data_IF_230683695485
#
_entry.id   IF_230683695485
#
_cell.length_a   1.000
_cell.length_b   1.000
_cell.length_c   1.000
_cell.angle_alpha   90.00
_cell.angle_beta   90.00
_cell.angle_gamma   90.00
#
_symmetry.space_group_name_H-M   'P 1'
#
loop_
_entity.id
_entity.type
_entity.pdbx_description
1 polymer ?
#
# COMPACT_ATOMS: atom_id res chain seq x y z
N UNK A 1 -2.59 -9.64 30.30
CA UNK A 1 -1.18 -8.82 30.21
C UNK A 1 -2.32 -7.29 28.71
N UNK A 2 -2.17 -6.54 29.74
CA UNK A 2 -1.90 -5.44 28.93
C UNK A 2 -1.12 -4.61 28.21
N UNK A 3 -1.01 -4.33 26.88
CA UNK A 3 -0.65 -3.81 25.70
C UNK A 3 -1.37 -2.57 25.83
N UNK A 4 -0.32 -1.18 24.93
CA UNK A 4 -0.61 -0.09 24.78
C UNK A 4 -0.36 -0.09 22.92
N UNK A 5 -1.42 0.20 22.29
CA UNK A 5 -1.31 0.37 20.42
C UNK A 5 -1.18 1.33 19.97
N UNK A 6 -0.77 2.61 19.58
CA UNK A 6 -0.63 3.61 18.54
C UNK A 6 -1.40 3.18 16.96
N UNK A 7 -2.12 3.96 16.86
CA UNK A 7 -2.54 4.30 15.65
C UNK A 7 -3.14 5.80 15.03
N UNK A 8 -3.76 5.61 14.03
CA UNK A 8 -3.80 7.22 13.61
C UNK A 8 -5.53 7.28 13.79
N UNK A 9 -6.11 7.88 14.06
CA UNK A 9 -7.78 8.42 14.41
C UNK A 9 -8.36 7.97 12.69
N UNK A 10 -7.70 7.34 11.34
CA UNK A 10 -8.67 7.58 10.44
C UNK A 10 -9.62 5.94 10.61
N UNK A 11 -10.76 6.00 10.03
CA UNK A 11 -11.39 4.56 9.93
C UNK A 11 -11.24 3.54 9.70
N UNK A 12 -9.73 3.66 8.57
CA UNK A 12 -9.70 2.44 7.98
C UNK A 12 -8.27 2.29 9.00
N UNK A 13 -7.52 3.21 9.49
CA UNK A 13 -6.51 2.87 10.86
C UNK A 13 -7.35 2.05 11.87
N UNK A 14 -7.86 2.53 12.37
CA UNK A 14 -9.18 1.92 13.31
C UNK A 14 -9.97 0.82 13.20
N UNK A 15 -10.26 0.44 12.21
CA UNK A 15 -10.63 -0.83 11.50
C UNK A 15 -9.39 -1.92 11.60
N UNK A 16 -8.23 -1.92 10.74
CA UNK A 16 -6.98 -2.34 10.84
C UNK A 16 -6.43 -3.07 12.00
N UNK A 17 -6.34 -1.91 13.11
CA UNK A 17 -6.24 -1.64 14.19
C UNK A 17 -7.28 -3.03 14.85
N UNK A 18 -8.43 -2.42 14.90
CA UNK A 18 -8.99 -3.64 15.56
C UNK A 18 -9.51 -4.68 15.39
N UNK A 19 -9.12 -5.11 13.63
CA UNK A 19 -9.10 -6.70 13.32
C UNK A 19 -7.73 -7.19 14.00
N UNK A 20 -7.04 -6.35 14.03
CA UNK A 20 -5.27 -7.40 14.70
C UNK A 20 -5.35 -7.54 15.96
N UNK A 21 -5.94 -6.70 16.61
CA UNK A 21 -6.64 -7.08 17.94
C UNK A 21 -7.62 -8.00 18.78
N UNK A 22 -8.63 -8.13 17.22
CA UNK A 22 -9.73 -9.25 17.25
C UNK A 22 -9.26 -10.67 17.36
N UNK A 23 -7.67 -10.57 15.99
CA UNK A 23 -6.72 -11.79 15.27
C UNK A 23 -6.07 -12.53 17.27
N UNK A 24 -5.55 -11.30 17.67
CA UNK A 24 -4.32 -11.46 18.98
C UNK A 24 -6.06 -12.21 20.25
N UNK A 25 -6.60 -11.45 20.27
CA UNK A 25 -7.52 -12.09 21.56
C UNK A 25 -7.94 -13.64 20.92
N UNK A 26 -8.31 -13.82 19.92
CA UNK A 26 -8.24 -15.16 19.51
C UNK A 26 -7.57 -16.20 19.69
N UNK A 27 -6.08 -15.84 19.81
CA UNK A 27 -5.23 -16.48 20.02
C UNK A 27 -4.46 -16.10 21.63
N UNK A 28 -5.50 -15.99 22.61
CA UNK A 28 -5.40 -15.67 24.04
C UNK A 28 -6.03 -14.26 24.28
N UNK A 29 -7.45 -15.03 25.10
CA UNK A 29 -8.28 -14.04 25.33
C UNK A 29 -7.86 -13.40 26.88
N UNK A 30 -6.96 -13.46 27.86
CA UNK A 30 -6.84 -12.91 28.65
C UNK A 30 -5.66 -11.60 28.08
N UNK A 31 -5.56 -11.31 26.72
CA UNK A 31 -4.57 -9.89 26.34
C UNK A 31 -5.97 -9.07 26.39
N UNK A 32 -5.39 -7.94 26.99
CA UNK A 32 -6.17 -6.63 26.94
C UNK A 32 -5.62 -5.51 25.98
N UNK A 33 -5.88 -4.64 25.82
CA UNK A 33 -5.17 -3.18 24.65
C UNK A 33 -5.95 -2.18 24.76
N UNK A 34 -4.94 -1.28 24.76
CA UNK A 34 -5.70 0.10 25.18
C UNK A 34 -5.18 1.00 23.74
N UNK A 35 -5.72 1.41 22.76
CA UNK A 35 -5.72 2.23 22.01
C UNK A 35 -5.29 3.63 22.00
N UNK A 36 -4.36 3.79 22.13
CA UNK A 36 -3.77 5.41 21.68
C UNK A 36 -3.65 5.84 20.46
N UNK A 37 -4.53 7.30 19.98
CA UNK A 37 -4.90 7.56 19.12
C UNK A 37 -3.19 8.63 18.75
N UNK A 38 -3.04 8.66 17.89
CA UNK A 38 -1.63 9.66 17.83
C UNK A 38 -2.30 10.19 16.27
N UNK A 39 -1.85 11.60 16.37
CA UNK A 39 -2.18 12.22 15.20
C UNK A 39 -1.09 12.71 14.55
N UNK A 40 -0.75 12.64 13.02
CA UNK A 40 0.44 12.74 12.26
C UNK A 40 0.21 14.10 11.45
N UNK A 41 1.39 14.35 11.05
CA UNK A 41 1.76 15.42 10.06
C UNK A 41 0.81 15.44 8.77
N UNK A 42 0.25 14.17 8.66
CA UNK A 42 -0.01 13.66 7.28
C UNK A 42 -1.97 14.05 7.77
N UNK A 43 -2.45 13.97 8.94
CA UNK A 43 -3.81 14.32 9.12
C UNK A 43 -4.31 15.66 9.55
N UNK A 44 -3.12 16.80 9.56
CA UNK A 44 -3.30 18.08 10.26
C UNK A 44 -2.76 18.78 8.67
N UNK A 45 -1.93 18.26 7.94
CA UNK A 45 -1.09 19.30 6.86
C UNK A 45 -2.37 19.04 5.48
N UNK A 46 -2.83 19.59 4.75
CA UNK A 46 -3.87 19.78 3.99
C UNK A 46 -3.20 19.83 2.36
N UNK A 47 -1.78 20.37 2.18
CA UNK A 47 -0.81 20.49 1.48
C UNK A 47 -1.04 19.33 0.38
N UNK A 48 -1.02 19.43 -0.58
CA UNK A 48 -0.61 17.98 -1.73
C UNK A 48 0.64 17.10 -1.09
N UNK A 49 -0.13 16.10 -1.39
CA UNK A 49 0.50 14.90 -0.68
C UNK A 49 2.57 14.73 -1.39
N UNK A 50 2.33 15.29 -2.31
CA UNK A 50 3.64 15.47 -3.04
C UNK A 50 4.84 16.50 -3.04
N UNK A 51 4.35 17.47 -2.31
CA UNK A 51 5.07 18.80 -1.27
C UNK A 51 5.64 18.47 0.18
N UNK A 52 5.23 17.13 0.33
CA UNK A 52 5.31 16.38 1.00
C UNK A 52 7.07 16.21 1.10
N UNK A 53 8.07 16.76 1.61
CA UNK A 53 9.35 15.92 1.24
C UNK A 53 9.55 14.82 2.03
N UNK A 54 8.95 14.48 2.92
CA UNK A 54 9.46 13.30 3.65
C UNK A 54 8.53 12.22 3.26
N UNK A 55 8.93 10.84 3.55
CA UNK A 55 8.76 9.60 3.70
C UNK A 55 8.15 9.58 4.76
N UNK A 56 6.75 8.75 5.19
CA UNK A 56 6.16 7.90 6.52
C UNK A 56 5.89 9.48 6.74
N UNK A 57 4.97 9.99 6.07
CA UNK A 57 4.60 11.41 6.50
C UNK A 57 3.28 10.87 7.86
N UNK A 58 2.84 9.69 7.88
CA UNK A 58 1.56 8.79 8.41
C UNK A 58 1.88 8.24 9.51
N UNK A 59 3.29 7.47 9.33
CA UNK A 59 4.08 6.61 10.13
C UNK A 59 5.15 7.29 11.50
N UNK A 60 5.62 8.12 10.92
CA UNK A 60 6.69 8.80 12.04
C UNK A 60 6.26 8.79 13.29
N UNK A 61 5.41 9.92 13.56
CA UNK A 61 5.03 9.65 14.64
C UNK A 61 4.16 8.90 15.26
N UNK A 62 3.68 8.05 15.04
CA UNK A 62 3.47 6.39 15.88
C UNK A 62 4.13 5.54 15.90
N UNK A 63 5.44 5.69 15.09
CA UNK A 63 6.77 5.19 14.78
C UNK A 63 7.45 5.29 16.47
N UNK A 64 7.96 6.53 16.31
CA UNK A 64 8.28 7.18 17.29
C UNK A 64 7.90 7.08 19.31
N UNK A 65 6.67 7.16 18.67
CA UNK A 65 6.02 6.75 19.98
C UNK A 65 6.02 5.21 20.43
N UNK A 66 6.46 4.11 19.46
CA UNK A 66 6.66 2.73 19.34
C UNK A 66 8.42 3.27 19.97
N UNK A 67 9.42 3.87 19.40
CA UNK A 67 11.30 3.28 19.94
C UNK A 67 10.37 4.36 21.12
N UNK A 68 9.66 4.89 21.24
CA UNK A 68 10.07 6.33 23.08
C UNK A 68 9.26 5.44 24.13
N UNK A 69 8.98 4.15 23.81
CA UNK A 69 8.30 3.11 24.34
C UNK A 69 6.75 3.72 25.23
N UNK A 70 6.51 4.94 24.48
CA UNK A 70 4.88 5.32 24.93
C UNK A 70 3.83 4.22 24.49
N UNK A 71 4.24 3.63 23.60
CA UNK A 71 3.13 2.45 23.11
C UNK A 71 3.91 0.90 22.99
N UNK A 72 3.58 -0.08 22.92
CA UNK A 72 3.88 -1.46 22.65
C UNK A 72 4.86 -1.47 21.32
N UNK A 73 3.53 -1.11 20.64
CA UNK A 73 3.18 -1.91 18.85
C UNK A 73 2.21 -0.53 18.35
N UNK A 74 2.81 -0.37 16.82
CA UNK A 74 1.30 -0.27 15.67
C UNK A 74 1.02 -1.11 14.76
N UNK A 75 0.15 -0.78 14.33
CA UNK A 75 -0.64 -1.15 13.17
C UNK A 75 -0.65 -0.31 11.87
N UNK A 76 0.31 -1.26 10.99
CA UNK A 76 0.18 0.04 10.01
C UNK A 76 -0.07 -0.40 8.38
N UNK A 77 -0.58 0.05 7.35
CA UNK A 77 -0.58 -0.83 5.77
C UNK A 77 0.50 -0.45 5.68
N UNK A 78 0.84 -2.01 4.95
CA UNK A 78 2.28 -1.95 4.66
C UNK A 78 2.89 -1.05 3.64
N UNK A 79 1.95 -0.73 2.66
CA UNK A 79 2.30 0.09 1.06
C UNK A 79 2.82 0.98 1.99
N UNK A 80 2.11 1.96 2.82
CA UNK A 80 2.70 3.11 2.95
C UNK A 80 4.12 3.31 4.40
N UNK A 81 4.62 1.77 4.75
CA UNK A 81 5.78 1.87 5.50
C UNK A 81 6.87 1.89 4.65
N UNK A 82 8.09 2.90 4.97
CA UNK A 82 9.48 2.70 4.19
C UNK A 82 9.72 1.92 4.42
N UNK A 83 10.53 1.42 3.51
CA UNK A 83 11.22 0.42 2.73
C UNK A 83 12.27 0.12 3.80
N UNK A 84 13.14 1.28 4.63
CA UNK A 84 13.98 1.30 5.78
C UNK A 84 13.50 1.73 6.95
N UNK A 85 12.96 0.85 8.15
CA UNK A 85 12.91 1.32 9.03
C UNK A 85 14.19 1.65 10.15
N UNK A 86 13.31 3.05 11.32
CA UNK A 86 14.71 3.06 11.74
C UNK A 86 14.80 1.82 13.01
N UNK A 87 16.49 1.59 13.65
CA UNK A 87 17.00 0.64 13.50
C UNK A 87 16.66 -0.01 14.68
N UNK A 88 15.75 0.82 15.48
CA UNK A 88 15.36 0.39 17.09
C UNK A 88 13.89 -0.65 16.93
N UNK A 89 13.01 -0.48 15.99
CA UNK A 89 12.61 -0.74 15.35
C UNK A 89 12.69 -2.07 14.07
N UNK A 90 11.36 -2.64 14.56
CA UNK A 90 10.98 -4.19 13.37
C UNK A 90 10.15 -4.42 13.21
N UNK A 91 9.32 -4.89 11.83
CA UNK A 91 7.97 -5.63 11.42
C UNK A 91 8.11 -6.82 12.28
N UNK A 92 7.66 -6.92 13.22
CA UNK A 92 7.02 -8.01 13.87
C UNK A 92 6.22 -8.85 13.33
N UNK A 93 5.32 -8.57 12.89
CA UNK A 93 4.24 -9.75 12.36
C UNK A 93 3.54 -8.92 10.83
N UNK A 94 3.83 -10.03 9.77
CA UNK A 94 2.66 -9.77 8.93
C UNK A 94 1.54 -10.74 9.19
N UNK A 95 0.61 -10.27 9.33
CA UNK A 95 -0.67 -11.42 9.24
C UNK A 95 -1.54 -11.06 7.58
N UNK A 96 -2.12 -12.46 7.75
CA UNK A 96 -2.61 -12.88 6.39
C UNK A 96 -3.27 -11.53 5.58
N UNK A 97 -2.40 -11.53 4.39
CA UNK A 97 -2.65 -10.63 3.40
C UNK A 97 -3.95 -10.56 2.86
N UNK A 98 -4.87 -9.65 3.01
CA UNK A 98 -6.02 -9.44 2.13
C UNK A 98 -6.09 -9.00 0.61
N UNK A 99 -6.68 -8.76 -0.12
CA UNK A 99 -6.96 -8.83 -1.79
C UNK A 99 -5.52 -7.45 -2.29
N UNK A 100 -4.95 -7.95 -2.98
CA UNK A 100 -4.33 -7.22 -3.52
C UNK A 100 -4.39 -5.98 -4.49
N UNK A 101 -5.63 -6.45 -5.02
CA UNK A 101 -6.47 -6.46 -6.43
C UNK A 101 -6.57 -4.46 -5.62
N UNK A 102 -6.45 -3.87 -6.90
CA UNK A 102 -7.08 -2.40 -7.04
C UNK A 102 -8.95 -2.56 -7.73
N UNK A 103 -9.51 -1.66 -7.24
CA UNK A 103 -11.45 -1.30 -7.97
C UNK A 103 -11.40 -0.49 -8.53
N UNK A 104 -12.52 -0.70 -9.56
CA UNK A 104 -13.03 0.78 -10.07
C UNK A 104 -14.91 0.35 -9.16
N UNK A 105 -14.94 1.66 -8.81
CA UNK A 105 -16.29 2.14 -8.15
C UNK A 105 -16.69 3.00 -8.99
N UNK A 106 -18.10 3.28 -9.76
CA UNK A 106 -19.08 3.81 -10.44
C UNK A 106 -20.21 3.51 -10.18
N UNK A 107 -21.41 4.49 -10.52
CA UNK A 107 -22.54 4.68 -9.98
C UNK A 107 -23.18 4.11 -11.25
N UNK A 108 -22.87 3.16 -11.95
CA UNK A 108 -23.72 2.49 -13.08
C UNK A 108 -23.00 0.80 -13.01
N UNK A 109 -22.09 0.64 -11.84
CA UNK A 109 -21.08 -0.41 -11.51
C UNK A 109 -20.19 -1.37 -13.30
N UNK A 110 -20.42 -0.39 -13.97
CA UNK A 110 -19.19 0.27 -14.99
C UNK A 110 -17.88 -0.89 -14.89
N UNK A 111 -16.95 -1.82 -15.50
CA UNK A 111 -15.99 -1.90 -15.65
C UNK A 111 -14.97 -1.20 -16.28
N UNK A 112 -13.51 -1.22 -16.24
CA UNK A 112 -12.72 -0.65 -16.85
C UNK A 112 -12.76 -0.33 -18.20
N UNK A 113 -13.23 -1.67 -18.52
CA UNK A 113 -13.60 -1.73 -20.28
C UNK A 113 -15.05 -1.25 -20.85
N UNK A 114 -15.85 -1.44 -20.40
CA UNK A 114 -17.29 -1.02 -20.48
C UNK A 114 -17.61 0.96 -20.11
N UNK A 115 -16.25 1.09 -19.23
CA UNK A 115 -17.10 2.71 -18.97
C UNK A 115 -17.19 3.72 -20.55
N UNK A 116 -17.84 4.41 -20.58
CA UNK A 116 -17.99 5.38 -21.32
C UNK A 116 -16.95 5.92 -21.45
N UNK A 117 -16.23 6.52 -22.92
CA UNK A 117 -15.19 7.44 -23.45
C UNK A 117 -15.34 8.86 -22.87
N UNK A 118 -14.48 9.14 -22.57
CA UNK A 118 -14.48 10.70 -21.77
C UNK A 118 -14.75 10.66 -20.50
N UNK A 119 -15.23 9.61 -19.58
CA UNK A 119 -15.52 9.69 -18.03
C UNK A 119 -13.95 10.52 -17.62
N UNK A 120 -14.38 10.94 -16.30
CA UNK A 120 -14.10 11.21 -15.25
C UNK A 120 -13.32 9.79 -14.21
N UNK A 121 -12.01 9.64 -14.25
CA UNK A 121 -11.55 8.74 -12.93
C UNK A 121 -10.72 9.48 -11.78
N UNK A 122 -11.34 9.53 -10.93
CA UNK A 122 -10.52 9.80 -9.44
C UNK A 122 -9.49 8.84 -9.64
N UNK A 123 -8.27 9.11 -8.79
CA UNK A 123 -7.03 8.66 -8.25
C UNK A 123 -5.59 9.24 -7.50
N UNK A 124 -5.91 9.02 -6.55
CA UNK A 124 -4.50 9.95 -5.52
C UNK A 124 -3.19 8.88 -5.99
N UNK A 125 -3.23 8.17 -7.21
CA UNK A 125 -1.84 7.40 -7.30
C UNK A 125 -1.70 7.92 -8.30
N UNK A 126 -0.20 8.04 -9.02
CA UNK A 126 0.17 7.99 -9.81
C UNK A 126 0.12 6.62 -10.80
N UNK A 127 0.71 5.21 -9.95
CA UNK A 127 0.54 4.40 -10.64
C UNK A 127 -0.78 3.57 -11.03
N UNK A 128 -1.86 4.55 -10.08
CA UNK A 128 -2.82 3.98 -10.96
C UNK A 128 -3.26 4.78 -12.16
N UNK A 129 -2.97 6.11 -12.49
CA UNK A 129 -2.99 7.04 -13.36
C UNK A 129 -2.62 6.16 -14.65
N UNK A 130 -1.29 6.39 -14.23
CA UNK A 130 -0.62 5.66 -15.34
C UNK A 130 -0.91 4.83 -16.24
N UNK A 131 -1.74 3.44 -15.54
CA UNK A 131 -1.98 2.52 -15.44
C UNK A 131 -3.42 2.38 -16.24
N UNK A 132 -4.24 3.22 -16.31
CA UNK A 132 -5.81 3.81 -16.60
C UNK A 132 -5.45 4.15 -17.87
N UNK A 133 -4.65 5.09 -18.20
CA UNK A 133 -4.34 6.37 -19.06
C UNK A 133 -3.29 5.46 -20.54
N UNK A 134 -2.78 3.93 -19.93
CA UNK A 134 -2.35 3.32 -20.49
C UNK A 134 -3.02 2.35 -21.57
N UNK A 135 -4.04 2.29 -20.74
CA UNK A 135 -5.10 1.10 -21.03
C UNK A 135 -6.78 1.32 -21.67
N UNK A 136 -6.73 2.89 -20.82
CA UNK A 136 -8.37 3.44 -21.85
C UNK A 136 -7.68 4.92 -21.75
N UNK A 137 -6.46 5.25 -22.87
CA UNK A 137 -6.04 7.01 -23.07
C UNK A 137 -7.65 7.83 -23.47
N UNK A 138 -8.37 7.19 -23.76
CA UNK A 138 -9.86 7.97 -23.66
C UNK A 138 -10.50 8.61 -22.66
N UNK A 139 -10.07 8.04 -21.22
CA UNK A 139 -10.54 8.48 -19.97
C UNK A 139 -9.73 9.94 -19.74
N UNK A 140 -10.06 10.58 -18.69
CA UNK A 140 -9.73 11.46 -18.09
C UNK A 140 -9.67 11.40 -16.72
N UNK A 141 -7.73 11.24 -15.91
CA UNK A 141 -7.90 10.85 -14.69
C UNK A 141 -7.13 12.27 -14.04
N UNK A 142 -7.95 12.14 -13.50
CA UNK A 142 -7.92 13.02 -11.97
C UNK A 142 -7.68 13.02 -10.73
N UNK A 143 -6.50 13.81 -10.05
CA UNK A 143 -5.75 13.79 -8.68
C UNK A 143 -7.23 14.01 -8.01
N UNK A 144 -7.40 12.79 -6.82
CA UNK A 144 -8.41 13.26 -5.96
C UNK A 144 -8.22 13.14 -4.03
N UNK A 145 -8.53 13.35 -3.11
CA UNK A 145 -8.71 13.56 -1.95
C UNK A 145 -9.63 13.38 -1.33
N UNK A 146 -9.03 12.96 0.63
CA UNK A 146 -10.12 12.22 0.92
C UNK A 146 -9.55 10.92 1.85
N UNK A 147 -10.85 10.50 2.52
CA UNK A 147 -10.46 9.17 2.60
C UNK A 147 -11.27 8.07 1.83
N UNK A 148 -11.46 6.66 2.25
CA UNK A 148 -12.45 6.41 0.90
C UNK A 148 -13.72 6.53 1.30
N UNK A 149 -14.55 6.97 1.94
CA UNK A 149 -15.62 7.35 1.84
C UNK A 149 -16.10 8.51 0.98
N UNK A 150 -15.31 9.41 1.22
CA UNK A 150 -15.17 11.07 1.02
C UNK A 150 -14.66 10.91 -0.63
N UNK A 151 -14.08 9.84 -1.05
CA UNK A 151 -13.73 9.67 -2.27
C UNK A 151 -14.71 8.97 -2.99
N UNK A 152 -15.67 8.22 -2.04
CA UNK A 152 -17.02 7.27 -3.11
C UNK A 152 -18.08 8.44 -3.20
N UNK A 153 -18.59 9.29 -2.00
CA UNK A 153 -18.82 10.67 -2.17
C UNK A 153 -19.40 11.15 -3.33
N UNK A 154 -17.66 11.45 -3.61
CA UNK A 154 -17.87 12.20 -5.19
C UNK A 154 -18.43 11.62 -6.36
N UNK A 155 -18.37 10.20 -6.67
CA UNK A 155 -18.57 9.41 -7.52
C UNK A 155 -20.39 9.28 -7.18
N UNK A 156 -20.89 9.19 -6.30
CA UNK A 156 -22.05 9.17 -5.48
C UNK A 156 -22.87 10.58 -6.32
N UNK A 157 -22.41 11.93 -5.63
CA UNK A 157 -22.79 13.46 -6.33
C UNK A 157 -21.98 13.46 -8.06
N UNK A 158 -21.70 12.31 -8.57
CA UNK A 158 -21.24 12.61 -9.60
C UNK A 158 -20.63 14.02 -10.08
N UNK A 159 -20.05 14.31 -9.22
CA UNK A 159 -18.35 14.98 -9.12
C UNK A 159 -17.50 14.57 -10.10
N UNK A 160 -17.27 13.15 -9.92
CA UNK A 160 -16.84 12.04 -11.31
C UNK A 160 -17.29 11.05 -11.33
N UNK A 161 -16.95 10.41 -12.99
CA UNK A 161 -17.86 9.00 -13.12
C UNK A 161 -17.34 7.77 -12.59
N UNK A 162 -16.28 8.12 -12.38
CA UNK A 162 -15.48 6.45 -11.67
C UNK A 162 -14.33 7.08 -10.35
N UNK A 163 -14.34 6.39 -9.29
CA UNK A 163 -13.10 6.27 -8.44
C UNK A 163 -12.13 5.06 -8.74
N UNK A 164 -11.04 4.86 -8.57
CA UNK A 164 -10.13 3.58 -7.98
C UNK A 164 -9.30 3.22 -6.99
N UNK A 165 -9.60 1.92 -6.16
CA UNK A 165 -9.57 2.17 -4.53
C UNK A 165 -8.84 0.97 -4.78
N UNK A 166 -7.97 0.45 -3.51
CA UNK A 166 -7.12 -0.88 -3.14
C UNK A 166 -8.78 -1.61 -2.29
N UNK A 167 -9.13 -2.61 -2.70
CA UNK A 167 -10.17 -3.95 -2.38
C UNK A 167 -9.86 -3.82 -0.87
N UNK A 168 -8.84 -4.30 -0.60
CA UNK A 168 -8.47 -4.50 0.82
C UNK A 168 -9.31 -3.16 1.75
N UNK A 169 -9.03 -1.97 1.44
CA UNK A 169 -9.38 -1.29 1.98
C UNK A 169 -10.92 -0.95 2.68
N UNK A 170 -11.26 -1.23 1.26
CA UNK A 170 -12.98 -1.47 1.06
C UNK A 170 -13.60 -2.44 1.75
N UNK A 171 -12.85 -3.48 1.59
CA UNK A 171 -13.29 -5.12 3.05
C UNK A 171 -12.96 -4.73 4.06
N UNK A 172 -12.10 -3.57 4.55
CA UNK A 172 -11.73 -3.51 6.28
C UNK A 172 -12.96 -3.04 6.49
N UNK A 173 -13.14 -1.86 6.03
CA UNK A 173 -14.51 -0.86 6.21
C UNK A 173 -15.75 -1.32 6.42
N UNK A 174 -15.67 -2.42 5.42
CA UNK A 174 -16.83 -3.10 5.73
C UNK A 174 -18.18 -2.16 4.61
N UNK A 175 -17.59 -1.26 3.81
CA UNK A 175 -18.25 -0.64 2.68
C UNK A 175 -19.11 -1.40 1.86
N UNK A 176 -19.99 -1.84 1.46
CA UNK A 176 -21.13 -2.07 0.61
C UNK A 176 -21.15 -1.25 -0.76
N UNK A 177 -20.39 -1.37 -1.61
CA UNK A 177 -20.59 -0.57 -2.98
C UNK A 177 -20.16 -1.71 -4.07
N UNK A 178 -21.13 -1.64 -5.17
CA UNK A 178 -20.97 -2.52 -6.41
C UNK A 178 -19.37 -1.46 -6.81
N UNK A 179 -18.02 -2.78 -7.37
CA UNK A 179 -17.36 -2.15 -7.80
C UNK A 179 -16.68 -3.70 -8.84
N UNK A 180 -16.07 -3.24 -10.07
CA UNK A 180 -14.98 -4.01 -11.05
C UNK A 180 -13.91 -4.29 -10.32
N UNK A 181 -13.25 -5.00 -10.57
CA UNK A 181 -12.28 -5.54 -9.96
C UNK A 181 -11.32 -5.71 -11.19
N UNK A 182 -9.91 -4.50 -10.78
CA UNK A 182 -9.11 -4.60 -11.69
C UNK A 182 -7.96 -5.51 -11.54
N UNK A 183 -7.97 -6.49 -12.32
CA UNK A 183 -7.10 -7.96 -12.20
C UNK A 183 -5.59 -7.62 -12.15
N UNK A 184 -4.79 -8.25 -11.57
CA UNK A 184 -3.45 -7.47 -10.99
C UNK A 184 -2.17 -8.14 -11.99
N UNK A 185 -3.06 -9.08 -12.70
CA UNK A 185 -2.33 -9.35 -13.90
C UNK A 185 -1.81 -8.29 -14.69
N UNK A 186 -3.31 -7.54 -15.22
CA UNK A 186 -3.44 -6.72 -16.31
C UNK A 186 -2.88 -4.95 -15.24
N UNK A 187 -3.20 -4.87 -13.79
CA UNK A 187 -3.10 -3.83 -13.12
C UNK A 187 -2.47 -3.95 -12.10
N UNK A 188 -1.12 -4.05 -12.20
CA UNK A 188 -0.33 -4.09 -10.93
C UNK A 188 -0.56 -3.18 -9.71
N UNK A 189 -0.79 -3.90 -8.80
CA UNK A 189 -0.95 -3.21 -7.13
C UNK A 189 0.13 -2.71 -6.87
N UNK A 190 0.26 -1.74 -6.30
CA UNK A 190 1.19 -1.04 -5.46
C UNK A 190 2.09 -2.43 -4.14
N UNK A 191 3.75 -2.36 -4.07
CA UNK A 191 4.21 -3.04 -3.42
C UNK A 191 3.40 -3.05 -2.04
N UNK A 192 3.49 -4.02 -1.05
CA UNK A 192 2.65 -3.91 -0.06
C UNK A 192 0.96 -4.38 0.14
N UNK A 193 0.77 -3.83 -1.07
CA UNK A 193 -0.96 -3.61 -1.14
C UNK A 193 -1.69 -4.63 -0.58
N UNK A 194 -2.79 -4.88 0.29
CA UNK A 194 -3.18 -5.74 1.22
C UNK A 194 -2.93 -5.83 2.31
N UNK A 195 -1.43 -5.96 2.59
CA UNK A 195 -0.99 -6.53 3.96
C UNK A 195 -1.05 -5.68 4.65
N UNK A 196 -0.65 -5.70 6.25
CA UNK A 196 -0.37 -5.01 7.48
C UNK A 196 0.55 -5.33 7.78
N UNK A 197 1.49 -4.32 8.42
CA UNK A 197 2.91 -4.55 9.07
C UNK A 197 2.67 -3.52 10.50
N UNK A 198 2.77 -5.06 11.51
CA UNK A 198 2.51 -4.90 12.81
C UNK A 198 3.93 -4.83 13.24
N UNK A 199 4.18 -3.35 13.48
CA UNK A 199 5.24 -2.71 14.18
C UNK A 199 5.86 -2.48 15.57
N UNK A 200 7.38 -2.79 15.68
CA UNK A 200 7.55 -3.20 17.51
C UNK A 200 9.18 -2.37 17.62
N UNK A 201 8.91 -2.35 19.05
CA UNK A 201 10.44 -2.61 19.10
C UNK A 201 11.53 -4.02 18.89
N UNK A 202 12.63 -3.82 18.60
CA UNK A 202 13.51 -4.72 17.78
C UNK A 202 13.72 -5.95 19.17
N UNK A 203 14.19 -4.70 20.28
CA UNK A 203 14.65 -5.72 21.67
C UNK A 203 13.32 -6.20 22.50
N UNK A 204 12.24 -5.82 21.85
CA UNK A 204 10.93 -6.46 22.70
C UNK A 204 10.56 -7.17 22.60
N UNK A 205 11.55 -8.60 22.93
CA UNK A 205 11.07 -10.19 22.47
C UNK A 205 9.55 -10.59 23.14
N UNK A 206 8.85 -10.28 23.87
CA UNK A 206 8.00 -10.55 24.48
C UNK A 206 6.97 -9.76 23.42
N UNK A 207 7.21 -8.58 23.28
CA UNK A 207 5.58 -8.21 22.20
C UNK A 207 5.88 -8.81 21.21
N UNK A 208 7.28 -9.30 20.39
CA UNK A 208 7.24 -9.74 19.03
C UNK A 208 6.72 -11.29 19.45
N UNK A 209 7.00 -12.06 20.42
CA UNK A 209 6.30 -13.20 20.68
C UNK A 209 4.85 -13.05 20.45
N UNK A 210 4.66 -12.89 21.13
CA UNK A 210 2.96 -12.48 21.04
C UNK A 210 2.52 -11.70 20.26
N UNK A 211 2.63 -11.04 18.80
CA UNK A 211 2.94 -10.51 17.82
C UNK A 211 2.64 -12.03 16.60
N UNK A 212 3.59 -12.57 16.82
CA UNK A 212 4.39 -13.68 15.56
C UNK A 212 3.42 -14.99 16.02
N UNK A 213 1.76 -15.11 16.74
CA UNK A 213 1.00 -15.69 16.57
C UNK A 213 0.13 -15.64 15.71
N UNK A 214 0.09 -14.06 15.06
CA UNK A 214 -0.98 -14.13 13.96
C UNK A 214 -0.05 -13.83 13.02
N UNK A 215 1.36 -14.34 12.70
CA UNK A 215 2.04 -13.82 11.56
C UNK A 215 1.48 -15.18 10.23
N UNK A 216 1.51 -14.66 9.35
CA UNK A 216 1.38 -15.61 8.28
C UNK A 216 2.47 -15.94 7.15
N UNK A 217 3.43 -16.86 7.10
CA UNK A 217 4.35 -17.33 6.52
C UNK A 217 4.41 -16.99 5.08
N UNK A 218 3.44 -17.02 4.23
CA UNK A 218 3.01 -16.81 2.90
C UNK A 218 3.44 -15.91 2.68
N UNK A 219 2.32 -14.76 3.33
CA UNK A 219 1.85 -12.91 3.52
C UNK A 219 3.86 -12.16 3.82
N UNK A 220 4.19 -13.04 4.68
CA UNK A 220 5.39 -12.88 5.16
C UNK A 220 6.60 -12.74 4.02
N UNK A 221 6.74 -13.95 3.30
CA UNK A 221 7.54 -13.94 2.26
C UNK A 221 7.19 -13.26 1.23
N UNK A 222 6.17 -13.13 0.66
CA UNK A 222 6.06 -12.18 -0.20
C UNK A 222 6.21 -10.94 -0.11
N UNK A 223 6.14 -10.20 1.18
CA UNK A 223 5.84 -8.92 1.51
C UNK A 223 7.60 -8.40 1.17
N UNK A 224 8.40 -9.83 2.35
CA UNK A 224 10.02 -9.52 2.01
C UNK A 224 10.26 -9.03 0.62
N UNK A 225 9.94 -10.20 -0.47
CA UNK A 225 10.34 -9.92 -1.97
C UNK A 225 9.63 -8.40 -2.29
N UNK A 226 9.01 -8.09 -1.76
CA UNK A 226 7.98 -6.39 -2.52
C UNK A 226 8.98 -5.51 -2.00
N UNK A 227 9.31 -5.93 -0.43
CA UNK A 227 10.11 -4.76 0.07
C UNK A 227 12.00 -4.88 -0.36
N UNK A 228 12.43 -5.42 -0.07
CA UNK A 228 13.64 -5.86 -1.04
C UNK A 228 13.92 -5.07 -2.52
N UNK A 229 12.60 -5.58 -3.01
CA UNK A 229 12.58 -4.99 -4.39
C UNK A 229 12.65 -3.24 -4.28
N UNK A 230 11.76 -2.81 -3.29
CA UNK A 230 11.54 -1.62 -3.26
C UNK A 230 12.84 -0.90 -2.76
N UNK A 231 13.44 -1.45 -1.77
CA UNK A 231 14.72 -1.19 -1.34
C UNK A 231 15.57 -1.04 -2.63
N UNK A 232 16.02 -2.11 -3.66
CA UNK A 232 17.09 -2.03 -4.02
C UNK A 232 16.46 -1.25 -5.88
N UNK A 233 15.31 -0.72 -6.40
CA UNK A 233 15.16 0.47 -6.58
C UNK A 233 15.21 1.94 -6.60
N UNK A 234 15.75 1.97 -5.12
CA UNK A 234 15.76 3.52 -4.40
C UNK A 234 14.27 4.33 -4.67
N UNK A 235 13.57 3.18 -4.50
CA UNK A 235 11.78 3.45 -4.05
C UNK A 235 11.49 4.53 -3.19
N UNK A 236 12.12 5.17 -2.97
CA UNK A 236 11.64 6.53 -1.91
C UNK A 236 11.08 7.39 -2.97
N UNK A 237 11.18 6.64 -4.12
CA UNK A 237 10.34 7.39 -5.48
C UNK A 237 8.76 7.24 -5.41
N UNK A 238 8.31 7.78 -5.25
CA UNK A 238 6.25 7.81 -5.86
C UNK A 238 6.64 7.54 -7.29
N UNK A 239 7.50 7.27 -7.54
CA UNK A 239 6.94 7.10 -9.27
C UNK A 239 6.50 5.35 -9.49
N UNK A 240 5.15 5.41 -10.67
CA UNK A 240 4.48 4.56 -11.22
C UNK A 240 5.21 3.14 -11.12
N UNK A 241 5.39 2.88 -10.00
CA UNK A 241 5.92 1.11 -9.61
C UNK A 241 4.73 -0.02 -9.38
N UNK A 242 4.34 -0.35 -9.75
CA UNK A 242 3.43 -1.87 -9.95
C UNK A 242 4.37 -3.30 -9.08
N UNK A 243 3.67 -3.62 -7.96
CA UNK A 243 4.55 -4.82 -8.34
C UNK A 243 3.74 -5.96 -6.93
N UNK A 244 3.81 -7.51 -7.64
CA UNK A 244 2.78 -8.45 -6.96
C UNK A 244 3.66 -9.61 -6.48
N UNK A 245 3.92 -10.02 -5.49
CA UNK A 245 4.72 -11.45 -5.17
C UNK A 245 3.48 -12.33 -4.85
N UNK A 246 3.67 -13.75 -4.80
CA UNK A 246 2.68 -14.31 -4.53
C UNK A 246 3.91 -15.86 -4.29
N UNK A 247 3.23 -16.72 -3.35
CA UNK A 247 4.06 -17.98 -2.87
C UNK A 247 2.92 -18.83 -3.75
N UNK A 248 3.54 -19.88 -4.60
CA UNK A 248 2.93 -20.80 -4.89
C UNK A 248 3.84 -22.23 -4.16
N UNK A 249 3.22 -23.49 -4.34
CA UNK A 249 3.21 -24.95 -3.89
C UNK A 249 4.88 -24.98 -3.12
N UNK A 250 5.77 -24.11 -4.57
CA UNK A 250 7.35 -24.41 -4.62
C UNK A 250 8.04 -23.63 -4.70
N UNK A 251 7.37 -22.08 -5.21
CA UNK A 251 8.12 -20.94 -5.75
C UNK A 251 7.67 -19.83 -5.64
N UNK A 252 8.21 -18.90 -4.99
CA UNK A 252 8.19 -17.35 -5.27
C UNK A 252 7.92 -16.73 -7.04
N UNK A 253 6.67 -16.26 -6.85
CA UNK A 253 6.75 -15.54 -8.28
C UNK A 253 6.76 -13.68 -7.97
N UNK A 254 7.62 -12.88 -8.64
CA UNK A 254 7.54 -11.87 -8.10
C UNK A 254 7.03 -11.07 -9.41
N UNK A 255 6.31 -9.88 -9.85
CA UNK A 255 5.72 -9.89 -10.97
C UNK A 255 6.05 -8.12 -10.39
N UNK A 256 6.77 -7.26 -11.72
CA UNK A 256 7.16 -5.86 -11.34
C UNK A 256 6.82 -5.17 -12.65
N UNK A 257 5.75 -4.25 -12.39
CA UNK A 257 5.53 -3.46 -13.42
C UNK A 257 6.49 -1.77 -13.42
N UNK A 258 7.22 -0.87 -14.12
CA UNK A 258 7.48 0.29 -13.85
C UNK A 258 7.35 0.78 -15.25
N UNK A 259 6.82 2.46 -15.16
CA UNK A 259 5.65 3.07 -16.26
C UNK A 259 6.50 4.39 -16.25
N UNK A 260 6.57 4.77 -17.73
CA UNK A 260 6.81 6.36 -17.38
C UNK A 260 5.38 7.03 -17.20
N UNK A 261 5.93 8.76 -17.30
CA UNK A 261 4.24 9.10 -16.26
C UNK A 261 3.34 9.64 -17.80
N UNK A 262 3.43 9.88 -18.98
CA UNK A 262 2.98 9.52 -20.17
C UNK A 262 2.33 8.22 -20.83
N UNK A 263 2.39 7.16 -19.91
CA UNK A 263 2.22 5.45 -19.96
C UNK A 263 2.51 4.96 -21.51
N UNK A 264 3.36 5.44 -22.19
CA UNK A 264 4.44 5.41 -23.04
C UNK A 264 5.09 4.06 -23.12
N UNK A 265 6.23 4.70 -22.31
CA UNK A 265 7.28 3.47 -22.03
C UNK A 265 7.09 2.52 -20.83
N UNK A 266 7.25 0.83 -20.76
CA UNK A 266 6.95 0.58 -19.28
C UNK A 266 8.30 -0.78 -19.60
N UNK A 267 8.84 -1.34 -18.04
CA UNK A 267 9.33 -2.23 -18.12
C UNK A 267 8.25 -3.09 -17.36
N UNK A 268 8.30 -4.70 -17.70
CA UNK A 268 8.05 -5.33 -16.90
C UNK A 268 8.51 -6.97 -17.25
N UNK A 269 8.76 -7.08 -15.67
CA UNK A 269 9.45 -8.37 -15.27
C UNK A 269 8.58 -9.45 -14.48
N UNK A 270 8.50 -10.57 -14.87
CA UNK A 270 8.26 -11.74 -13.99
C UNK A 270 9.43 -12.92 -13.79
N UNK A 271 9.49 -13.13 -12.59
CA UNK A 271 10.25 -13.69 -12.53
C UNK A 271 10.36 -14.91 -10.94
N UNK A 272 10.81 -16.22 -11.20
CA UNK A 272 10.81 -16.36 -10.22
C UNK A 272 11.41 -17.26 -9.19
N UNK A 273 11.71 -17.02 -7.86
CA UNK A 273 13.01 -16.94 -6.74
C UNK A 273 12.42 -18.71 -5.95
N UNK A 274 13.35 -18.87 -5.05
CA UNK A 274 13.10 -19.79 -4.33
C UNK A 274 12.22 -19.34 -3.05
N UNK A 275 11.31 -20.20 -2.34
CA UNK A 275 10.61 -19.34 -1.13
C UNK A 275 11.16 -19.28 0.45
N UNK A 276 12.17 -19.66 0.61
CA UNK A 276 13.39 -19.57 1.35
C UNK A 276 14.09 -18.41 1.07
N UNK A 277 14.41 -17.87 0.25
CA UNK A 277 15.37 -16.44 -0.27
C UNK A 277 14.45 -15.06 -0.91
N UNK A 278 13.40 -14.57 -0.33
CA UNK A 278 12.64 -14.22 -0.54
C UNK A 278 13.11 -12.48 -1.50
N UNK A 279 14.58 -12.55 -0.30
CA UNK A 279 15.21 -11.00 -0.37
C UNK A 279 15.84 -10.92 -1.60
N UNK A 280 16.66 -11.99 -2.23
CA UNK A 280 17.36 -12.16 -3.45
C UNK A 280 16.54 -11.86 -4.50
N UNK A 281 15.32 -12.24 -4.58
CA UNK A 281 14.44 -12.27 -5.38
C UNK A 281 14.01 -10.77 -5.90
N UNK A 282 13.68 -10.25 -5.03
CA UNK A 282 13.43 -8.44 -5.22
C UNK A 282 14.79 -7.86 -5.54
N UNK A 283 15.69 -8.20 -4.81
CA UNK A 283 17.38 -7.81 -5.14
C UNK A 283 17.61 -7.64 -6.49
N UNK A 284 17.32 -9.27 -7.21
CA UNK A 284 17.56 -9.36 -8.43
C UNK A 284 16.59 -8.41 -9.25
N UNK A 285 15.37 -8.11 -9.27
CA UNK A 285 15.05 -8.12 -10.36
C UNK A 285 15.37 -6.35 -10.08
N UNK A 286 15.57 -5.82 -8.66
CA UNK A 286 15.88 -4.10 -8.48
C UNK A 286 16.99 -4.11 -9.16
N UNK A 287 18.07 -5.34 -9.68
CA UNK A 287 19.33 -4.72 -9.85
C UNK A 287 18.67 -4.44 -11.51
N UNK A 288 18.13 -5.63 -12.10
CA UNK A 288 17.58 -5.98 -13.50
C UNK A 288 16.98 -4.50 -13.88
N UNK A 289 16.29 -4.15 -13.43
CA UNK A 289 15.64 -2.58 -13.62
C UNK A 289 16.34 -1.32 -13.94
N UNK A 290 17.19 -1.19 -12.37
CA UNK A 290 18.26 -0.55 -12.79
C UNK A 290 19.15 -0.32 -14.11
N UNK A 291 19.52 -2.03 -14.73
CA UNK A 291 20.36 -2.46 -15.73
C UNK A 291 19.51 -1.62 -17.06
N UNK A 292 18.24 -2.04 -17.25
CA UNK A 292 17.05 -1.24 -18.03
C UNK A 292 16.44 -0.23 -18.31
N UNK A 293 17.57 0.89 -17.25
CA UNK A 293 17.27 2.34 -17.82
C UNK A 293 15.98 2.62 -16.59
N UNK A 294 15.69 2.13 -16.03
CA UNK A 294 14.52 2.79 -14.95
C UNK A 294 14.56 3.82 -14.77
N UNK A 295 16.08 4.75 -14.58
CA UNK A 295 16.42 6.33 -13.54
C UNK A 295 15.46 6.77 -14.82
N UNK A 296 15.63 6.12 -16.13
CA UNK A 296 14.65 7.10 -17.43
C UNK A 296 13.84 7.51 -17.56
N UNK A 297 13.04 5.76 -17.56
CA UNK A 297 12.18 5.85 -17.29
C UNK A 297 11.06 6.86 -16.25
N UNK A 298 11.77 6.59 -15.39
CA UNK A 298 10.86 8.01 -14.25
C UNK A 298 12.11 9.15 -13.88
N UNK A 299 12.52 9.54 -14.78
CA UNK A 299 13.43 10.71 -14.88
C UNK A 299 12.31 11.85 -14.50
N UNK A 300 11.44 12.43 -15.10
CA UNK A 300 10.64 13.57 -14.58
C UNK A 300 9.25 13.22 -13.65
N UNK A 301 9.31 12.18 -13.40
CA UNK A 301 7.96 11.84 -12.24
C UNK A 301 7.70 13.27 -11.59
N UNK A 302 8.67 13.68 -10.99
CA UNK A 302 8.29 14.65 -9.90
C UNK A 302 7.74 15.74 -10.35
N UNK A 303 8.27 16.73 -11.70
CA UNK A 303 7.25 17.58 -12.57
C UNK A 303 5.97 16.98 -12.88
N UNK A 304 6.28 16.33 -13.37
CA UNK A 304 4.83 15.56 -14.28
C UNK A 304 3.79 15.14 -13.12
N UNK A 305 4.23 14.89 -11.76
CA UNK A 305 3.24 15.09 -10.55
C UNK A 305 2.60 16.18 -10.28
N UNK A 306 3.60 17.20 -10.21
CA UNK A 306 3.09 18.58 -9.68
C UNK A 306 2.31 18.91 -10.90
N UNK A 307 2.30 18.79 -12.31
CA UNK A 307 1.60 19.11 -13.40
C UNK A 307 0.59 18.56 -13.04
N UNK A 308 0.49 16.85 -12.46
CA UNK A 308 -1.36 16.20 -12.39
C UNK A 308 -1.77 16.64 -11.23
N UNK A 309 -0.92 17.14 -10.25
CA UNK A 309 -1.98 17.58 -9.34
C UNK A 309 -2.40 18.91 -9.56
N UNK A 310 -2.09 19.92 -10.27
CA UNK A 310 -2.70 21.10 -10.82
C UNK A 310 -4.05 20.51 -11.42
N UNK A 311 -4.08 19.73 -11.83
CA UNK A 311 -5.44 19.29 -12.89
C UNK A 311 -6.66 19.23 -11.77
#
# INVERSE_FOLDING_TARGET
MSYKLGTRGSPLSLAQTNWVLDELQKTNSSLTFNIEKITTKGDTDTRPLFEMEQKGIFEKEIDRAVSEKQVDFAVHSMKDVPSTLDSSLTIACVPKRESVNDVLITNAGFSLDSIPSGSTIGSSSLRRAVQISRKRPDLNVKPIRGNIETRINKVIQKEIDGVVLAKAGISRLGVDTKHSILSKDDFLPSPGQGALAIICRNDDSKTIKMLKKIEDKNSRIEIEAERSLSEHIDSGCRFPVGAYASVTSDSLILKVGVYSMDGKKSILIEENGAVDNPFELGKKIGNELKSQGVSEIASNWREKLEEWNKQ
#
